data_IF_654449027526
#
_entry.id   IF_654449027526
#
_cell.length_a   1.000
_cell.length_b   1.000
_cell.length_c   1.000
_cell.angle_alpha   90.00
_cell.angle_beta   90.00
_cell.angle_gamma   90.00
#
_symmetry.space_group_name_H-M   'P 1'
#
loop_
_entity.id
_entity.type
_entity.pdbx_description
1 polymer ?
#
# COMPACT_ATOMS: atom_id res chain seq x y z
N UNK A 1 35.92 -7.21 12.72
CA UNK A 1 34.35 -6.84 12.83
C UNK A 1 33.85 -7.25 11.73
N UNK A 2 32.81 -8.13 11.08
CA UNK A 2 32.30 -7.71 10.14
C UNK A 2 30.44 -7.56 9.95
N UNK A 3 30.16 -7.02 9.28
CA UNK A 3 28.59 -6.63 9.37
C UNK A 3 28.39 -7.51 7.74
N UNK A 4 26.86 -7.93 7.90
CA UNK A 4 25.84 -8.34 7.21
C UNK A 4 24.77 -7.47 6.75
N UNK A 5 24.17 -6.96 6.31
CA UNK A 5 22.87 -5.95 5.58
C UNK A 5 22.43 -6.42 4.12
N UNK A 6 21.40 -6.65 4.35
CA UNK A 6 20.42 -6.15 3.04
C UNK A 6 20.44 -4.89 2.11
N UNK A 7 20.73 -3.94 3.37
CA UNK A 7 19.73 -2.98 3.14
C UNK A 7 21.09 -1.63 4.05
N UNK A 8 22.11 -1.78 3.56
CA UNK A 8 23.02 -0.78 3.88
C UNK A 8 23.10 0.76 4.08
N UNK A 9 22.58 1.30 5.50
CA UNK A 9 22.76 2.80 5.71
C UNK A 9 23.64 3.02 5.31
N UNK A 10 23.92 4.76 4.95
CA UNK A 10 24.97 5.21 4.98
C UNK A 10 25.54 5.47 6.39
N UNK A 11 25.29 5.63 7.52
CA UNK A 11 25.58 5.29 8.67
C UNK A 11 26.59 3.77 9.65
N UNK A 12 25.91 3.15 8.85
CA UNK A 12 26.27 1.54 8.52
C UNK A 12 27.71 1.90 7.82
N UNK A 13 27.93 2.22 6.55
CA UNK A 13 28.69 2.22 5.91
C UNK A 13 30.08 2.87 6.58
N UNK A 14 29.96 4.34 6.84
CA UNK A 14 30.50 5.22 7.29
C UNK A 14 31.21 4.35 8.67
N UNK A 15 30.64 3.63 9.39
CA UNK A 15 30.79 2.80 10.77
C UNK A 15 31.98 1.62 10.37
N UNK A 16 32.12 1.49 9.67
CA UNK A 16 33.02 0.27 8.87
C UNK A 16 34.79 0.46 7.49
N UNK A 17 34.15 2.12 7.99
CA UNK A 17 35.13 3.29 6.72
C UNK A 17 34.93 3.04 5.69
N UNK A 18 33.25 2.58 4.86
CA UNK A 18 33.15 2.42 3.91
C UNK A 18 33.82 1.03 2.69
N UNK A 19 34.37 0.62 4.19
CA UNK A 19 34.87 -1.26 3.29
C UNK A 19 34.18 -1.70 3.16
N UNK A 20 33.42 -1.63 1.96
CA UNK A 20 32.54 -3.02 1.52
C UNK A 20 32.62 -3.80 0.65
N UNK A 21 33.42 -5.13 1.43
CA UNK A 21 34.59 -6.38 0.50
C UNK A 21 33.31 -6.88 -0.41
N UNK A 22 31.79 -7.06 -0.43
CA UNK A 22 30.59 -7.79 -1.14
C UNK A 22 29.35 -7.13 -1.03
N UNK A 23 28.87 -6.22 -2.55
CA UNK A 23 28.50 -5.78 -3.34
C UNK A 23 26.97 -6.92 -3.64
N UNK A 24 25.91 -7.19 -3.65
CA UNK A 24 25.13 -8.16 -4.59
C UNK A 24 23.97 -7.44 -4.47
N UNK A 25 23.49 -7.11 -5.52
CA UNK A 25 22.52 -5.97 -5.37
C UNK A 25 21.43 -7.20 -6.16
N UNK A 26 19.91 -6.31 -5.26
CA UNK A 26 18.78 -6.83 -6.30
C UNK A 26 18.92 -7.06 -8.12
N UNK A 27 19.49 -5.97 -8.50
CA UNK A 27 19.27 -6.32 -10.24
C UNK A 27 20.08 -7.24 -10.43
N UNK A 28 21.77 -7.77 -9.90
CA UNK A 28 22.44 -8.23 -10.22
C UNK A 28 21.74 -9.63 -9.61
N UNK A 29 21.23 -10.25 -8.48
CA UNK A 29 20.28 -11.26 -8.16
C UNK A 29 19.54 -11.57 -8.91
N UNK A 30 18.66 -10.96 -9.54
CA UNK A 30 17.65 -10.85 -10.63
C UNK A 30 18.48 -11.85 -11.97
N UNK A 31 19.30 -10.81 -12.06
CA UNK A 31 20.28 -11.13 -13.25
C UNK A 31 20.69 -12.90 -13.44
N UNK A 32 21.16 -13.02 -12.12
CA UNK A 32 22.11 -14.59 -11.51
C UNK A 32 20.88 -15.56 -11.48
N UNK A 33 19.07 -15.21 -11.77
CA UNK A 33 18.50 -16.11 -11.73
C UNK A 33 18.12 -16.36 -9.76
N UNK A 34 18.27 -15.78 -8.77
CA UNK A 34 18.31 -16.43 -7.54
C UNK A 34 16.82 -15.39 -7.22
N UNK A 35 16.88 -14.11 -7.80
CA UNK A 35 15.45 -13.60 -7.41
C UNK A 35 14.78 -13.30 -8.37
N UNK A 36 13.60 -12.99 -8.33
CA UNK A 36 12.59 -13.01 -9.23
C UNK A 36 12.25 -11.49 -9.67
N UNK A 37 11.81 -10.98 -10.71
CA UNK A 37 11.90 -9.82 -11.60
C UNK A 37 10.59 -8.75 -10.52
N UNK A 38 10.28 -7.57 -10.64
CA UNK A 38 9.44 -6.85 -9.82
C UNK A 38 8.74 -6.21 -10.70
N UNK A 39 7.50 -5.85 -11.11
CA UNK A 39 6.87 -5.18 -11.52
C UNK A 39 5.87 -4.24 -10.82
N UNK A 40 5.97 -2.71 -10.93
CA UNK A 40 5.42 -1.10 -10.06
C UNK A 40 4.26 -1.61 -10.70
N UNK A 41 3.01 -1.33 -10.05
CA UNK A 41 1.72 -1.36 -10.74
C UNK A 41 1.29 0.17 -9.31
N UNK A 42 0.89 0.79 -10.18
CA UNK A 42 0.14 2.21 -9.38
C UNK A 42 -1.10 2.51 -9.61
N UNK A 43 -1.88 1.97 -8.61
CA UNK A 43 -3.35 2.39 -8.74
C UNK A 43 -3.61 3.89 -8.30
N UNK A 44 -3.75 4.84 -9.00
CA UNK A 44 -4.08 6.47 -8.84
C UNK A 44 -5.23 6.38 -8.66
N UNK A 45 -5.54 7.17 -7.62
CA UNK A 45 -7.74 7.54 -7.31
C UNK A 45 -7.40 9.07 -7.18
N UNK A 46 -8.61 9.84 -7.51
CA UNK A 46 -8.61 11.19 -7.50
C UNK A 46 -8.17 11.49 -6.00
N UNK A 47 -9.30 10.31 -5.25
CA UNK A 47 -8.67 10.81 -3.30
C UNK A 47 -7.58 10.66 -3.18
N UNK A 48 -6.58 10.06 -3.55
CA UNK A 48 -4.99 10.05 -3.53
C UNK A 48 -4.16 11.02 -4.22
N UNK A 49 -4.59 11.59 -5.14
CA UNK A 49 -4.01 12.53 -6.20
C UNK A 49 -4.24 13.71 -5.27
N UNK A 50 -5.30 14.36 -5.08
CA UNK A 50 -6.24 16.08 -5.11
C UNK A 50 -6.68 15.79 -3.61
N UNK A 51 -6.74 15.12 -2.49
CA UNK A 51 -8.04 15.02 -1.85
C UNK A 51 -9.36 14.88 -2.23
N UNK A 52 -9.97 14.77 -1.81
CA UNK A 52 -11.94 14.58 -1.74
C UNK A 52 -12.72 15.58 -0.86
N UNK A 53 -13.70 15.39 -0.61
CA UNK A 53 -14.82 15.91 -0.16
C UNK A 53 -15.63 14.69 -0.12
N UNK A 54 -16.69 14.72 1.67
CA UNK A 54 -17.32 14.29 2.17
C UNK A 54 -18.67 14.50 2.00
N UNK A 55 -19.31 13.66 1.40
CA UNK A 55 -20.78 14.52 1.11
C UNK A 55 -21.81 14.47 2.19
N UNK A 56 -22.42 15.52 2.19
CA UNK A 56 -23.63 15.47 3.60
C UNK A 56 -24.38 13.86 3.15
N UNK A 57 -24.59 13.52 4.87
CA UNK A 57 -25.44 11.78 5.01
C UNK A 57 -24.08 10.93 4.54
N UNK A 58 -23.07 10.67 4.12
CA UNK A 58 -22.09 9.89 4.26
C UNK A 58 -21.82 9.50 5.50
N UNK A 59 -21.76 8.33 5.60
CA UNK A 59 -21.02 7.49 6.59
C UNK A 59 -19.27 7.48 6.72
N UNK A 60 -18.92 8.29 7.78
CA UNK A 60 -17.34 8.88 7.89
C UNK A 60 -16.90 7.76 9.24
N UNK A 61 -15.63 7.00 8.74
CA UNK A 61 -15.06 7.03 10.49
C UNK A 61 -14.21 7.78 10.82
N UNK A 62 -14.22 8.44 11.92
CA UNK A 62 -13.67 9.88 12.41
C UNK A 62 -12.67 8.69 13.57
N UNK A 63 -11.15 8.66 13.20
CA UNK A 63 -10.01 7.63 13.93
C UNK A 63 -9.44 8.85 14.66
N UNK A 64 -10.02 9.04 16.61
CA UNK A 64 -9.28 9.91 17.22
C UNK A 64 -7.92 9.67 17.47
N UNK A 65 -6.88 10.27 17.18
CA UNK A 65 -5.15 9.84 17.15
C UNK A 65 -4.37 9.45 18.25
N UNK A 66 -4.87 9.62 19.51
CA UNK A 66 -4.84 9.46 20.55
C UNK A 66 -5.13 8.17 21.17
N UNK A 67 -6.57 7.90 21.29
CA UNK A 67 -7.22 6.48 21.94
C UNK A 67 -7.09 5.62 20.91
N UNK A 68 -6.95 5.83 19.90
CA UNK A 68 -7.83 4.71 18.40
C UNK A 68 -9.10 4.69 18.60
N UNK A 69 -9.94 5.65 19.06
CA UNK A 69 -11.56 5.09 18.99
C UNK A 69 -11.55 5.84 18.32
N UNK A 70 -12.57 4.70 17.20
CA UNK A 70 -13.57 4.74 15.89
C UNK A 70 -14.71 5.27 16.24
N UNK A 71 -15.20 6.00 15.76
CA UNK A 71 -16.17 6.91 15.43
C UNK A 71 -17.05 6.97 14.43
N UNK A 72 -18.72 6.38 14.56
CA UNK A 72 -19.16 6.28 12.91
C UNK A 72 -20.26 7.68 13.22
N UNK A 73 -19.39 9.34 11.96
CA UNK A 73 -20.31 10.08 12.06
C UNK A 73 -20.79 10.04 10.85
N UNK A 74 -22.20 10.62 10.81
CA UNK A 74 -22.74 10.80 9.47
C UNK A 74 -22.29 12.31 8.97
N UNK A 75 -21.61 12.46 8.21
CA UNK A 75 -21.58 13.87 7.75
C UNK A 75 -22.67 15.11 8.10
N UNK A 76 -22.92 16.23 8.89
CA UNK A 76 -23.66 16.74 8.90
C UNK A 76 -23.69 17.93 7.91
N UNK A 77 -22.02 18.04 6.99
CA UNK A 77 -22.07 19.07 6.36
C UNK A 77 -21.33 18.67 5.15
N UNK A 78 -21.02 18.83 4.16
CA UNK A 78 -19.80 18.61 3.27
C UNK A 78 -18.29 18.96 3.64
N UNK A 79 -17.29 18.18 4.09
CA UNK A 79 -16.03 18.38 4.14
C UNK A 79 -14.90 17.60 3.34
N UNK A 80 -14.17 18.48 3.16
CA UNK A 80 -13.39 18.56 2.28
C UNK A 80 -12.12 17.66 3.54
N UNK A 81 -11.17 17.20 2.44
CA UNK A 81 -9.98 16.74 3.02
C UNK A 81 -8.85 16.61 2.11
N UNK A 82 -7.55 16.64 2.84
CA UNK A 82 -6.33 16.53 1.76
C UNK A 82 -6.12 15.41 1.91
N UNK A 83 -5.13 15.23 0.58
CA UNK A 83 -4.37 13.55 0.88
C UNK A 83 -3.40 12.76 2.10
N UNK A 84 -3.11 13.96 2.56
CA UNK A 84 -2.41 14.01 3.82
C UNK A 84 -3.09 13.16 4.59
N UNK A 85 -4.49 13.59 5.05
CA UNK A 85 -5.46 13.15 5.84
C UNK A 85 -6.28 11.70 5.65
N UNK A 86 -5.98 11.67 4.41
CA UNK A 86 -7.05 10.13 4.10
C UNK A 86 -5.93 8.75 4.83
N UNK A 87 -6.99 8.49 5.12
CA UNK A 87 -6.54 6.90 5.82
C UNK A 87 -5.77 7.33 6.81
N UNK A 88 -5.27 8.36 7.46
CA UNK A 88 -5.35 9.17 8.84
C UNK A 88 -6.09 8.96 9.90
N UNK A 89 -6.74 10.14 9.77
CA UNK A 89 -7.83 11.18 10.52
C UNK A 89 -9.68 10.71 9.62
N UNK A 90 -9.19 10.57 8.42
CA UNK A 90 -10.59 10.47 7.81
C UNK A 90 -10.27 8.77 6.81
N UNK A 91 -11.20 7.76 7.42
CA UNK A 91 -11.10 6.95 6.18
C UNK A 91 -12.32 6.83 5.00
N UNK A 92 -12.01 6.63 4.11
CA UNK A 92 -12.94 6.40 3.11
C UNK A 92 -13.35 5.20 2.28
N UNK A 93 -14.29 4.45 2.98
CA UNK A 93 -14.67 3.04 2.15
C UNK A 93 -14.34 2.99 1.32
N UNK A 94 -15.66 3.67 0.60
CA UNK A 94 -15.17 3.44 -0.97
C UNK A 94 -14.18 3.75 -1.65
N UNK A 95 -13.42 4.63 -1.52
CA UNK A 95 -11.61 4.36 -1.97
C UNK A 95 -10.98 3.60 -1.92
N UNK A 96 -11.05 2.87 -0.51
CA UNK A 96 -10.53 1.68 -0.33
C UNK A 96 -10.87 0.44 -1.24
N UNK A 97 -12.48 0.43 -0.87
CA UNK A 97 -13.28 -0.71 -1.94
C UNK A 97 -12.75 -0.48 -3.78
N UNK A 98 -12.62 1.05 -4.13
CA UNK A 98 -12.55 1.06 -5.61
C UNK A 98 -10.94 0.47 -5.63
N UNK A 99 -9.85 0.74 -4.70
CA UNK A 99 -8.99 0.50 -4.73
C UNK A 99 -8.00 -1.18 -4.69
N UNK A 100 -8.82 -2.11 -4.19
CA UNK A 100 -9.52 -2.93 -3.85
C UNK A 100 -9.78 -4.27 -5.65
N UNK A 101 -10.83 -3.14 -5.59
CA UNK A 101 -11.36 -4.12 -7.18
C UNK A 101 -11.00 -3.81 -8.34
N UNK A 102 -10.13 -2.61 -8.38
CA UNK A 102 -8.96 -2.09 -9.36
C UNK A 102 -8.08 -3.42 -9.23
N UNK A 103 -7.18 -3.27 -8.18
CA UNK A 103 -6.43 -4.13 -8.07
C UNK A 103 -6.76 -6.24 -8.61
N UNK A 104 -8.27 -6.14 -8.07
CA UNK A 104 -8.75 -7.49 -8.66
C UNK A 104 -8.88 -7.81 -10.17
N UNK A 105 -8.80 -6.48 -11.03
CA UNK A 105 -9.59 -6.36 -12.24
C UNK A 105 -8.15 -6.05 -13.12
N UNK A 106 -7.21 -5.71 -12.80
CA UNK A 106 -5.57 -5.15 -12.98
C UNK A 106 -5.13 -6.33 -12.98
N UNK A 107 -5.42 -7.83 -11.62
CA UNK A 107 -4.16 -8.45 -11.97
C UNK A 107 -3.87 -10.06 -12.51
N UNK A 108 -4.85 -9.79 -13.68
CA UNK A 108 -4.59 -11.15 -14.73
C UNK A 108 -4.34 -9.88 -16.07
N UNK A 109 -4.97 -8.69 -16.18
CA UNK A 109 -5.24 -8.12 -17.14
C UNK A 109 -4.05 -7.64 -17.66
N UNK A 110 -3.57 -6.74 -16.71
CA UNK A 110 -2.42 -5.66 -16.70
C UNK A 110 -0.96 -6.30 -16.08
N UNK A 111 -1.24 -6.96 -14.94
CA UNK A 111 -0.08 -7.41 -13.89
C UNK A 111 0.66 -8.88 -14.40
N UNK A 112 -0.21 -9.67 -14.62
CA UNK A 112 0.72 -11.46 -14.64
C UNK A 112 -0.48 -11.61 -15.95
N UNK A 113 0.49 -11.07 -17.12
CA UNK A 113 -0.44 -11.34 -18.18
C UNK A 113 -0.03 -12.59 -19.29
N UNK A 114 0.36 -13.52 -18.51
CA UNK A 114 0.60 -14.68 -19.07
C UNK A 114 0.18 -15.55 -19.60
N UNK A 115 -0.27 -15.74 -20.88
CA UNK A 115 -0.92 -16.30 -21.66
C UNK A 115 -1.64 -17.91 -21.59
N UNK A 116 -0.75 -18.54 -20.75
CA UNK A 116 -0.61 -20.06 -20.02
C UNK A 116 -1.46 -19.83 -18.96
N UNK A 117 -1.56 -18.29 -18.48
CA UNK A 117 -2.79 -18.66 -17.20
C UNK A 117 -3.83 -17.93 -17.30
N UNK A 118 -5.28 -18.88 -17.63
CA UNK A 118 -6.13 -18.42 -17.46
C UNK A 118 -6.52 -17.75 -16.12
N UNK A 119 -7.22 -15.98 -16.69
CA UNK A 119 -7.70 -15.99 -15.85
C UNK A 119 -8.78 -16.16 -14.28
N UNK A 120 -8.59 -16.33 -13.24
CA UNK A 120 -9.86 -17.04 -12.36
C UNK A 120 -9.20 -15.98 -11.02
N UNK A 121 -10.14 -16.03 -10.83
CA UNK A 121 -10.70 -14.54 -9.43
C UNK A 121 -10.79 -15.31 -8.63
N UNK A 122 -10.70 -17.23 -8.36
CA UNK A 122 -10.96 -17.80 -7.48
C UNK A 122 -9.40 -18.11 -6.83
N UNK A 123 -8.78 -17.84 -7.73
CA UNK A 123 -6.99 -17.75 -7.22
C UNK A 123 -5.95 -16.31 -7.89
N UNK A 124 -6.89 -15.34 -6.78
CA UNK A 124 -6.07 -14.55 -6.75
C UNK A 124 -4.35 -14.89 -6.42
N UNK A 125 -3.09 -14.00 -6.87
CA UNK A 125 -1.74 -14.33 -5.79
C UNK A 125 -1.51 -13.33 -4.39
N UNK A 126 -1.12 -14.22 -3.86
CA UNK A 126 -0.55 -14.12 -2.30
C UNK A 126 -0.35 -12.84 -2.36
N UNK A 127 -1.27 -12.23 -1.44
CA UNK A 127 -1.53 -10.55 -1.91
C UNK A 127 -1.12 -10.31 -0.01
N UNK A 128 -0.43 -9.53 0.18
CA UNK A 128 0.22 -8.44 1.48
C UNK A 128 0.00 -7.06 1.13
N UNK A 129 -1.22 -6.74 2.05
CA UNK A 129 -1.47 -5.52 1.95
C UNK A 129 -0.98 -4.75 2.93
N UNK A 130 -0.38 -3.52 2.90
CA UNK A 130 0.34 -2.79 4.25
C UNK A 130 -0.87 -2.02 4.41
N UNK A 131 -1.01 -1.69 5.46
CA UNK A 131 -2.18 -0.46 6.11
C UNK A 131 -1.37 0.48 7.01
N UNK A 132 -1.99 1.79 6.67
CA UNK A 132 -1.42 2.77 7.64
C UNK A 132 -1.64 2.58 9.11
N UNK A 133 -2.57 1.58 9.93
CA UNK A 133 -3.10 1.54 11.05
C UNK A 133 -3.66 0.33 11.12
N UNK A 134 -3.87 -0.39 11.88
CA UNK A 134 -5.00 -1.21 12.84
C UNK A 134 -6.33 -0.91 11.71
N UNK A 135 -6.59 0.43 12.41
CA UNK A 135 -8.25 0.55 12.09
C UNK A 135 -8.43 0.54 10.50
N UNK A 136 -7.10 0.74 9.78
CA UNK A 136 -6.93 0.49 8.32
C UNK A 136 -7.55 -0.87 7.96
N UNK A 137 -6.68 -1.55 8.41
CA UNK A 137 -6.51 -3.11 8.12
C UNK A 137 -8.02 -3.38 8.24
N UNK A 138 -8.84 -3.13 9.83
CA UNK A 138 -9.85 -3.80 10.37
C UNK A 138 -10.60 -3.36 8.94
N UNK A 139 -11.02 -2.40 8.12
CA UNK A 139 -11.74 -1.60 7.48
C UNK A 139 -11.44 -2.59 5.98
N UNK A 140 -10.25 -2.54 5.71
CA UNK A 140 -9.78 -3.38 4.61
C UNK A 140 -10.40 -4.80 4.49
N UNK A 141 -10.19 -5.54 5.36
CA UNK A 141 -11.03 -6.85 5.44
C UNK A 141 -11.99 -6.94 5.72
N UNK A 142 -12.98 -5.36 5.97
CA UNK A 142 -14.36 -5.71 6.01
C UNK A 142 -15.45 -5.20 4.78
N UNK A 143 -14.51 -5.15 3.82
CA UNK A 143 -14.37 -4.81 2.52
C UNK A 143 -14.65 -6.19 1.54
#
# INVERSE_FOLDING_TARGET
MVGLTATPAPETLAFFNNNRIVNYTLEKSIADGVNVDYRVYRIKTQATEDGGAIREGEDVKKITRYTGTVENIKNQDETTYTKTELNRSIVNPTQIKLVLETYRDAVYTEMFTDPQREPNMDYLPKTLIFALNDAHASNIVKI
#
